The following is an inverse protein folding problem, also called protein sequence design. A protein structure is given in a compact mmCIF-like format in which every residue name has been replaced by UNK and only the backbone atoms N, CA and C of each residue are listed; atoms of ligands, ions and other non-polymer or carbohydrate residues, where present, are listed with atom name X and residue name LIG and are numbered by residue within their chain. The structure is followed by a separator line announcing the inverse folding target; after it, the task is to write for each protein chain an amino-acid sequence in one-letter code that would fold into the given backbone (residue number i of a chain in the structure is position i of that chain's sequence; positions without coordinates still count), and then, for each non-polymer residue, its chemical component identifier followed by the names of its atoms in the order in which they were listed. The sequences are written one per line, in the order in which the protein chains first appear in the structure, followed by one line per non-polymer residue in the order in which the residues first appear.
data_IF_063579432011
#
_entry.id   IF_063579432011
#
_cell.length_a   1.000
_cell.length_b   1.000
_cell.length_c   1.000
_cell.angle_alpha   90.00
_cell.angle_beta   90.00
_cell.angle_gamma   90.00
#
_symmetry.space_group_name_H-M   'P 1'
#
loop_
_entity.id
_entity.type
_entity.pdbx_description
1 polymer ?
#
# COMPACT_ATOMS: atom_id res chain seq x y z
N UNK A 1 13.39 2.54 1.82
CA UNK A 1 12.47 2.98 2.16
C UNK A 1 11.56 2.83 3.14
N UNK A 2 11.20 3.58 3.98
CA UNK A 2 10.28 3.67 4.91
C UNK A 2 9.35 4.77 5.14
N UNK A 3 8.31 4.81 5.45
CA UNK A 3 7.30 5.04 5.88
C UNK A 3 6.61 5.29 7.83
N UNK A 4 6.01 6.56 7.74
CA UNK A 4 6.60 6.12 9.55
C UNK A 4 4.93 6.77 9.57
N UNK A 5 3.21 6.16 10.21
CA UNK A 5 2.40 6.67 10.82
C UNK A 5 3.17 7.12 12.22
N UNK A 6 2.61 8.43 12.78
CA UNK A 6 2.24 8.92 14.06
C UNK A 6 1.23 10.09 13.72
N UNK A 7 0.37 9.62 14.42
CA UNK A 7 -0.82 10.74 14.81
C UNK A 7 -0.35 11.80 15.56
N UNK A 8 0.81 12.46 16.14
CA UNK A 8 0.99 13.60 16.91
C UNK A 8 2.69 13.77 16.86
N UNK A 9 2.79 14.34 15.61
CA UNK A 9 4.11 15.48 15.71
C UNK A 9 3.78 16.82 14.38
N UNK A 10 3.70 17.82 15.19
CA UNK A 10 4.03 19.50 15.30
C UNK A 10 5.84 19.35 14.09
N UNK A 11 5.49 19.19 13.21
CA UNK A 11 7.14 20.05 12.17
C UNK A 11 6.64 19.81 11.11
N UNK A 12 6.47 21.17 10.20
CA UNK A 12 6.67 21.56 8.54
C UNK A 12 7.91 21.38 8.44
N UNK A 13 8.51 19.98 8.32
CA UNK A 13 9.80 20.16 7.61
C UNK A 13 10.20 18.11 7.17
N UNK A 14 9.96 17.37 7.80
CA UNK A 14 10.45 15.79 8.06
C UNK A 14 10.00 14.94 6.79
N UNK A 15 9.44 15.09 6.03
CA UNK A 15 9.13 14.28 4.26
C UNK A 15 10.38 14.89 3.29
N UNK A 16 10.94 14.25 2.81
CA UNK A 16 11.36 14.67 1.39
C UNK A 16 10.38 13.52 0.20
N UNK A 17 10.02 14.23 -0.41
CA UNK A 17 9.49 13.71 -1.49
C UNK A 17 10.29 13.03 -2.83
N UNK A 18 10.83 11.92 -2.86
CA UNK A 18 11.56 10.88 -4.45
C UNK A 18 10.31 11.07 -5.34
N UNK A 19 10.44 12.25 -6.44
CA UNK A 19 10.17 11.74 -7.62
C UNK A 19 10.69 10.63 -8.27
N UNK A 20 10.00 9.48 -8.43
CA UNK A 20 10.00 8.52 -9.24
C UNK A 20 9.36 8.14 -10.77
N UNK A 21 8.58 8.64 -11.03
CA UNK A 21 8.77 9.54 -12.34
C UNK A 21 7.36 10.57 -12.45
N UNK A 22 6.92 11.87 -13.15
CA UNK A 22 6.03 12.60 -13.68
C UNK A 22 5.00 12.29 -12.28
N UNK A 23 4.24 11.05 -12.31
CA UNK A 23 3.05 10.60 -11.79
C UNK A 23 2.99 10.15 -10.35
N UNK A 24 4.30 9.61 -9.73
CA UNK A 24 4.11 8.94 -8.53
C UNK A 24 5.30 9.63 -7.77
N UNK A 25 4.75 10.25 -6.69
CA UNK A 25 5.65 10.98 -5.68
C UNK A 25 5.84 9.91 -4.63
N UNK A 26 7.27 9.43 -4.15
CA UNK A 26 7.30 8.34 -3.05
C UNK A 26 7.73 9.46 -1.85
N UNK A 27 6.85 8.97 -0.77
CA UNK A 27 7.46 9.93 0.30
C UNK A 27 8.28 9.68 1.54
N UNK A 28 9.11 9.71 1.48
CA UNK A 28 10.73 9.49 2.49
C UNK A 28 10.42 10.04 3.71
N UNK A 29 10.00 9.80 4.58
CA UNK A 29 10.53 10.49 5.92
C UNK A 29 11.49 10.36 6.76
N UNK A 30 12.45 11.06 7.15
CA UNK A 30 13.58 10.51 7.97
C UNK A 30 13.29 10.22 9.47
N UNK A 31 13.18 9.02 9.67
CA UNK A 31 13.38 7.78 10.78
C UNK A 31 14.45 8.35 12.33
N UNK A 32 14.38 8.18 13.20
CA UNK A 32 15.06 8.01 14.26
C UNK A 32 15.60 6.80 14.71
N UNK A 33 14.74 5.45 13.88
CA UNK A 33 15.27 3.78 13.98
C UNK A 33 16.74 4.15 12.96
N UNK A 34 16.75 5.31 12.25
CA UNK A 34 17.96 4.89 11.86
C UNK A 34 19.12 6.17 12.86
N UNK A 35 19.32 5.28 13.72
CA UNK A 35 20.72 5.75 14.62
C UNK A 35 22.10 5.61 13.59
N UNK A 36 22.37 7.16 13.53
CA UNK A 36 23.65 7.65 13.05
C UNK A 36 24.22 7.39 11.91
N UNK A 37 23.44 6.01 10.89
CA UNK A 37 24.08 5.62 10.22
C UNK A 37 23.05 5.06 8.83
N UNK A 38 22.37 5.27 8.81
CA UNK A 38 21.70 5.20 7.20
C UNK A 38 20.80 4.23 6.95
N UNK A 39 20.67 2.80 7.45
CA UNK A 39 20.78 1.38 7.04
C UNK A 39 19.32 1.31 6.87
N UNK A 40 19.15 0.99 5.24
CA UNK A 40 17.88 0.64 4.62
C UNK A 40 17.81 -0.70 5.36
N UNK A 41 16.36 -1.23 5.85
CA UNK A 41 16.12 -2.60 6.08
C UNK A 41 15.23 -3.02 5.10
N UNK A 42 14.92 -4.65 5.49
CA UNK A 42 14.25 -5.43 4.13
C UNK A 42 12.45 -4.82 4.65
N UNK A 43 12.57 -4.92 6.22
CA UNK A 43 10.83 -4.09 6.77
C UNK A 43 10.55 -2.62 6.56
N UNK A 44 11.96 -2.33 6.24
CA UNK A 44 11.14 -0.63 5.64
C UNK A 44 10.86 -0.72 4.56
N UNK A 45 11.20 -1.60 3.19
CA UNK A 45 11.22 -1.46 2.13
C UNK A 45 9.95 -2.46 2.05
N UNK A 46 9.49 -3.43 3.20
CA UNK A 46 8.01 -4.41 3.02
C UNK A 46 7.02 -3.08 3.36
N UNK A 47 7.40 -2.28 4.18
CA UNK A 47 6.45 -0.65 4.42
C UNK A 47 6.17 -0.04 3.85
N UNK A 48 6.79 0.39 2.71
CA UNK A 48 6.61 1.45 1.40
C UNK A 48 6.16 0.59 0.53
N UNK A 49 6.48 -0.82 0.41
CA UNK A 49 5.49 -1.35 -0.69
C UNK A 49 3.77 -1.48 0.17
N UNK A 50 3.98 -1.44 1.07
CA UNK A 50 2.55 -1.75 1.43
C UNK A 50 1.99 -0.21 1.40
N UNK A 51 2.68 1.01 1.63
CA UNK A 51 1.75 2.19 1.32
C UNK A 51 1.24 2.48 -0.10
N UNK A 52 2.37 2.28 -1.06
CA UNK A 52 2.34 2.13 -2.37
C UNK A 52 1.05 0.90 -2.47
N UNK A 53 0.80 -0.08 -2.36
CA UNK A 53 -0.36 -0.89 -2.48
C UNK A 53 -1.61 0.09 -2.38
N UNK A 54 -1.44 0.85 -0.86
CA UNK A 54 -2.98 1.16 -0.60
C UNK A 54 -3.20 2.73 -1.17
N UNK A 55 -2.21 3.44 -1.59
CA UNK A 55 -2.17 4.51 -2.63
C UNK A 55 -2.48 4.34 -3.87
N UNK A 56 -2.12 2.91 -4.69
CA UNK A 56 -2.81 2.82 -5.94
C UNK A 56 -4.08 2.08 -5.91
N UNK A 57 -4.40 1.58 -4.80
CA UNK A 57 -6.14 1.23 -4.42
C UNK A 57 -7.34 2.42 -4.06
N UNK A 58 -6.33 3.51 -3.61
CA UNK A 58 -7.13 4.30 -3.24
C UNK A 58 -6.99 5.69 -4.48
N UNK A 59 -6.33 5.50 -4.91
CA UNK A 59 -5.91 6.74 -6.13
C UNK A 59 -5.46 7.70 -5.14
N UNK A 60 -5.18 7.96 -4.07
CA UNK A 60 -4.98 9.38 -3.03
C UNK A 60 -3.44 8.87 -2.42
N UNK A 61 -2.84 10.23 -2.32
CA UNK A 61 -1.45 10.23 -2.18
C UNK A 61 -0.99 10.20 -0.70
N UNK A 62 -0.62 9.78 -0.17
CA UNK A 62 -0.66 9.35 1.64
C UNK A 62 -0.23 10.95 2.14
N UNK A 63 0.11 11.89 1.18
CA UNK A 63 0.31 13.53 1.51
C UNK A 63 -0.80 14.42 1.19
N UNK A 64 -2.00 13.42 0.65
CA UNK A 64 -3.08 14.15 0.52
C UNK A 64 -3.50 14.73 1.68
N UNK A 65 -4.37 16.23 1.89
CA UNK A 65 -4.68 17.17 3.11
C UNK A 65 -6.05 16.48 3.95
N UNK A 66 -6.28 15.63 3.10
CA UNK A 66 -7.11 14.38 4.17
C UNK A 66 -6.21 13.83 4.83
N UNK A 67 -5.49 13.36 5.11
CA UNK A 67 -4.49 12.60 5.49
C UNK A 67 -3.65 13.73 6.84
N UNK A 68 -3.97 14.88 6.67
CA UNK A 68 -3.56 16.13 7.48
C UNK A 68 -3.76 15.53 8.97
N UNK A 69 -3.01 15.58 9.72
CA UNK A 69 -3.09 15.23 11.37
C UNK A 69 -3.20 13.91 11.84
N UNK A 70 -4.56 13.45 12.54
CA UNK A 70 -4.32 12.35 13.48
C UNK A 70 -5.31 10.93 12.61
N UNK A 71 -5.22 11.01 11.15
CA UNK A 71 -5.38 9.89 10.62
C UNK A 71 -5.07 9.74 8.81
N UNK A 72 -3.72 8.61 9.32
CA UNK A 72 -3.02 8.14 8.22
C UNK A 72 -3.88 7.38 7.95
N UNK A 73 -3.43 7.16 6.26
CA UNK A 73 -4.15 6.73 5.35
C UNK A 73 -4.17 5.41 5.66
N UNK A 74 -3.32 4.47 6.44
CA UNK A 74 -3.36 3.42 6.47
C UNK A 74 -4.56 2.97 7.96
N UNK A 75 -4.67 4.24 8.73
CA UNK A 75 -5.56 3.86 9.77
C UNK A 75 -7.09 4.26 9.36
N UNK A 76 -7.36 4.87 8.54
CA UNK A 76 -8.71 5.41 7.84
C UNK A 76 -9.02 4.36 6.95
N UNK A 77 -8.36 3.32 6.00
CA UNK A 77 -8.26 2.52 5.39
C UNK A 77 -8.59 1.04 6.82
N UNK A 78 -8.35 1.05 7.36
CA UNK A 78 -8.35 -0.12 8.50
C UNK A 78 -9.62 0.24 9.25
N UNK A 79 -9.82 1.53 9.25
CA UNK A 79 -11.03 1.72 9.87
C UNK A 79 -12.51 1.65 9.28
N UNK A 80 -12.75 1.52 8.05
CA UNK A 80 -13.49 1.36 7.02
C UNK A 80 -14.33 -0.32 7.54
N UNK A 81 -15.64 0.32 7.52
CA UNK A 81 -16.52 -1.53 7.60
C UNK A 81 -16.12 -2.33 6.70
N UNK A 82 -16.22 -1.54 5.20
CA UNK A 82 -16.05 -2.70 4.12
C UNK A 82 -14.53 -1.70 3.11
N UNK A 83 -13.90 -2.61 3.63
CA UNK A 83 -12.54 -1.79 2.95
C UNK A 83 -12.64 -1.59 1.38
N UNK A 84 -13.61 -2.26 0.29
CA UNK A 84 -13.87 -2.05 -1.08
C UNK A 84 -14.42 -0.63 -0.63
N UNK A 85 -14.84 0.07 -0.26
CA UNK A 85 -15.17 1.16 -0.57
C UNK A 85 -13.93 2.57 -1.02
N UNK A 86 -12.66 2.14 -0.42
CA UNK A 86 -11.87 2.74 -0.72
C UNK A 86 -11.39 2.44 -2.23
N UNK A 87 -11.57 1.53 -2.82
CA UNK A 87 -10.68 1.34 -4.11
C UNK A 87 -11.34 2.01 -5.10
N UNK A 88 -10.53 2.22 -5.96
CA UNK A 88 -10.96 3.57 -6.97
C UNK A 88 -11.89 2.65 -7.89
N UNK A 89 -12.89 3.05 -8.67
CA UNK A 89 -13.94 2.77 -9.36
C UNK A 89 -13.32 2.14 -10.68
N UNK A 90 -11.91 2.91 -10.89
CA UNK A 90 -11.85 2.34 -12.31
C UNK A 90 -10.78 1.11 -12.34
N UNK A 91 -10.29 1.00 -11.15
CA UNK A 91 -9.88 -0.38 -10.84
C UNK A 91 -10.93 -1.26 -10.98
N UNK A 92 -11.96 -1.30 -10.51
CA UNK A 92 -13.71 -2.46 -10.98
C UNK A 92 -13.91 -2.01 -12.31
N UNK A 93 -13.47 -1.28 -12.85
CA UNK A 93 -14.63 -0.88 -14.96
C UNK A 93 -13.28 -1.46 -15.65
N UNK A 94 -13.40 -2.83 -15.81
CA UNK A 94 -12.39 -4.07 -16.73
C UNK A 94 -12.86 -3.86 -17.97
N UNK A 95 -12.33 -3.52 -19.04
CA UNK A 95 -12.48 -3.76 -20.72
C UNK A 95 -12.81 -5.09 -20.96
N UNK A 96 -12.11 -6.38 -20.36
CA UNK A 96 -11.64 -7.48 -20.85
C UNK A 96 -12.36 -8.74 -20.07
N UNK A 97 -13.65 -8.40 -20.02
CA UNK A 97 -15.03 -9.51 -20.09
C UNK A 97 -14.56 -9.96 -18.57
N UNK A 98 -14.24 -9.40 -17.51
CA UNK A 98 -13.37 -10.52 -16.06
C UNK A 98 -15.00 -10.49 -15.80
N UNK A 99 -14.94 -11.54 -14.91
CA UNK A 99 -16.46 -12.00 -13.77
C UNK A 99 -15.42 -10.66 -12.92
N UNK A 100 -16.71 -9.94 -12.46
CA UNK A 100 -16.93 -8.77 -11.44
C UNK A 100 -16.28 -9.42 -10.06
N UNK A 101 -16.59 -10.47 -9.43
CA UNK A 101 -16.53 -10.76 -8.24
C UNK A 101 -15.28 -11.58 -7.96
N UNK A 102 -14.55 -11.93 -9.21
CA UNK A 102 -13.43 -12.25 -9.59
C UNK A 102 -12.18 -11.10 -9.03
N UNK A 103 -12.78 -10.05 -9.99
CA UNK A 103 -11.97 -8.55 -10.06
C UNK A 103 -12.27 -7.84 -8.42
N UNK A 104 -13.38 -7.78 -7.70
CA UNK A 104 -13.15 -7.54 -6.38
C UNK A 104 -12.58 -8.60 -5.31
N UNK A 105 -12.72 -9.83 -5.56
CA UNK A 105 -11.78 -10.73 -5.12
C UNK A 105 -10.23 -10.26 -4.81
N UNK A 106 -9.49 -10.41 -6.15
CA UNK A 106 -8.05 -9.46 -6.39
C UNK A 106 -7.68 -8.77 -5.54
N UNK A 107 -8.83 -7.48 -5.99
CA UNK A 107 -8.20 -5.91 -5.60
C UNK A 107 -8.25 -5.86 -3.89
N UNK A 108 -9.81 -7.01 -3.08
CA UNK A 108 -9.23 -7.00 -1.79
C UNK A 108 -8.52 -7.60 -1.12
N UNK A 109 -7.35 -8.47 -1.90
CA UNK A 109 -6.27 -9.54 -1.61
C UNK A 109 -4.89 -8.55 -1.79
N UNK A 110 -5.07 -7.73 -2.55
CA UNK A 110 -4.05 -6.70 -2.72
C UNK A 110 -4.44 -5.22 -1.50
N UNK A 111 -5.40 -5.27 -1.27
CA UNK A 111 -5.57 -4.31 0.27
C UNK A 111 -5.65 -4.75 1.33
N UNK A 112 -5.52 -6.25 1.28
CA UNK A 112 -5.37 -6.39 2.51
C UNK A 112 -3.71 -7.08 2.82
N UNK A 113 -2.76 -7.26 1.63
CA UNK A 113 -1.66 -6.95 1.92
C UNK A 113 -0.94 -5.74 1.97
N UNK A 114 -1.65 -5.06 1.74
CA UNK A 114 -1.10 -3.64 1.75
C UNK A 114 -1.23 -3.09 3.46
N UNK A 115 -2.69 -3.66 3.79
CA UNK A 115 -2.59 -3.21 4.71
C UNK A 115 -1.59 -4.19 6.05
N UNK A 116 -1.09 -5.00 5.85
CA UNK A 116 -0.01 -6.09 6.46
C UNK A 116 1.24 -5.82 6.31
N UNK A 117 1.85 -5.00 5.31
CA UNK A 117 3.03 -4.79 4.68
C UNK A 117 3.10 -3.29 5.64
N UNK A 118 2.14 -2.63 6.05
CA UNK A 118 2.29 -1.61 6.36
C UNK A 118 1.98 -1.39 7.72
N UNK A 119 2.32 -2.49 8.39
CA UNK A 119 2.22 -1.83 9.88
C UNK A 119 3.31 -1.44 10.48
N UNK A 120 2.57 -1.20 12.14
CA UNK A 120 3.60 0.59 12.52
C UNK A 120 4.45 -0.49 12.83
N UNK A 121 4.33 -1.95 13.61
CA UNK A 121 5.61 -2.39 14.11
C UNK A 121 6.26 -3.38 13.37
N UNK A 122 7.51 -3.07 12.78
CA UNK A 122 8.72 -3.73 11.83
C UNK A 122 8.40 -5.69 12.02
N UNK A 123 8.21 -5.85 13.04
CA UNK A 123 8.20 -7.64 13.54
C UNK A 123 6.41 -8.00 13.21
N UNK A 124 5.36 -7.39 13.25
CA UNK A 124 4.21 -7.55 12.77
C UNK A 124 3.95 -7.47 11.16
N UNK A 125 5.18 -6.99 10.87
CA UNK A 125 5.43 -6.94 9.07
C UNK A 125 5.60 -7.93 8.59
N UNK A 126 4.72 -8.91 7.89
CA UNK A 126 5.43 -10.36 6.64
C UNK A 126 7.09 -10.27 6.44
N UNK A 127 7.38 -11.36 6.09
CA UNK A 127 8.60 -11.36 5.23
C UNK A 127 8.40 -11.50 4.36
N UNK A 128 9.63 -10.65 3.44
CA UNK A 128 9.75 -10.90 2.30
C UNK A 128 9.18 -11.92 0.85
N UNK A 129 9.63 -13.15 1.72
CA UNK A 129 9.02 -14.33 1.13
C UNK A 129 7.60 -14.76 1.24
N UNK A 130 6.78 -14.26 2.14
CA UNK A 130 5.63 -14.26 2.08
C UNK A 130 4.81 -13.25 1.58
N UNK A 131 5.34 -11.58 1.61
CA UNK A 131 4.68 -10.99 0.69
C UNK A 131 4.96 -11.25 -1.29
N UNK A 132 5.85 -11.89 -1.62
CA UNK A 132 5.98 -12.88 -2.71
C UNK A 132 5.22 -13.43 -2.67
N UNK A 133 4.99 -15.17 -2.20
CA UNK A 133 4.59 -16.00 -2.53
C UNK A 133 2.53 -15.39 -2.42
N UNK A 134 2.28 -14.19 -1.28
CA UNK A 134 0.82 -13.99 -1.77
C UNK A 134 0.66 -13.21 -2.79
N UNK A 135 1.65 -12.34 -3.28
CA UNK A 135 1.52 -11.88 -4.74
C UNK A 135 1.50 -12.39 -5.73
N UNK A 136 2.36 -13.83 -5.80
CA UNK A 136 2.38 -14.62 -6.91
C UNK A 136 0.83 -15.70 -6.54
N UNK A 137 0.14 -15.69 -5.98
CA UNK A 137 -1.16 -16.34 -5.66
C UNK A 137 -2.31 -15.45 -6.26
N UNK A 138 -2.02 -14.04 -6.09
CA UNK A 138 -2.91 -13.18 -6.76
C UNK A 138 -2.77 -12.62 -8.03
N UNK A 139 -1.26 -12.88 -8.41
CA UNK A 139 -1.51 -12.95 -9.90
C UNK A 139 -1.62 -14.28 -10.66
N UNK A 140 -1.84 -15.22 -10.42
CA UNK A 140 -2.35 -16.56 -10.85
C UNK A 140 -3.94 -16.60 -10.71
N UNK A 141 -4.21 -15.97 -9.98
CA UNK A 141 -5.97 -15.51 -9.80
C UNK A 141 -6.56 -14.64 -10.60
N UNK A 142 -5.07 -13.86 -11.13
CA UNK A 142 -5.28 -12.83 -12.33
C UNK A 142 -5.58 -13.69 -13.52
N UNK A 143 -4.15 -14.65 -13.65
CA UNK A 143 -4.11 -15.40 -15.01
C UNK A 143 -4.95 -16.17 -15.28
N UNK A 144 -5.15 -16.89 -13.85
CA UNK A 144 -6.48 -17.95 -14.36
C UNK A 144 -7.27 -17.76 -15.16
N UNK A 145 -8.41 -16.61 -15.45
CA UNK A 145 -9.38 -16.08 -15.97
C UNK A 145 -8.63 -16.13 -17.48
N UNK A 146 -7.33 -15.97 -17.82
CA UNK A 146 -7.02 -15.86 -19.25
C UNK A 146 -7.14 -17.52 -20.24
N UNK A 147 -7.11 -18.45 -19.23
CA UNK A 147 -6.52 -19.82 -19.91
C UNK A 147 -7.53 -20.83 -19.94
N UNK A 148 -9.46 -20.25 -20.10
CA UNK A 148 -10.31 -20.70 -20.25
C UNK A 148 -10.99 -20.20 -21.72
N UNK A 149 -10.56 -20.55 -22.45
CA UNK A 149 -10.85 -19.26 -24.30
C UNK A 149 -10.12 -19.98 -25.26
N UNK A 150 -9.70 -21.70 -25.65
CA UNK A 150 -9.12 -22.01 -26.64
C UNK A 150 -9.94 -23.07 -26.38
#
# INVERSE_FOLDING_TARGET
MCVKPDNHFHNKGKYKGIIVNEHIKIVVASIEEYGSEGRVSTKCDIYSYGIILLEIMARKKPTDEMFVGELGMRQWIASLLDKMEVVDHNLLRREDGRDVTVTQTILSSILELGLRCSEELPDARPDIKDVVAKVNKIKLTLLGDRNMGV
#
